data_IF_140461677287
#
_entry.id   IF_140461677287
#
_cell.length_a   1.000
_cell.length_b   1.000
_cell.length_c   1.000
_cell.angle_alpha   90.00
_cell.angle_beta   90.00
_cell.angle_gamma   90.00
#
_symmetry.space_group_name_H-M   'P 1'
#
loop_
_entity.id
_entity.type
_entity.pdbx_description
1 polymer ?
#
# COMPACT_ATOMS: atom_id res chain seq x y z
N UNK A 1 7.89 14.67 6.18
CA UNK A 1 8.79 14.46 4.83
C UNK A 1 9.92 14.94 4.49
N UNK A 2 10.07 16.93 5.10
CA UNK A 2 11.55 16.99 5.01
C UNK A 2 12.41 16.29 6.00
N UNK A 3 12.56 15.97 7.11
CA UNK A 3 13.08 14.88 7.89
C UNK A 3 14.14 13.93 7.04
N UNK A 4 13.39 13.40 5.79
CA UNK A 4 14.02 12.43 5.25
C UNK A 4 15.24 12.58 4.27
N UNK A 5 14.56 14.21 4.34
CA UNK A 5 15.76 14.53 2.76
C UNK A 5 17.44 14.87 3.24
N UNK A 6 17.46 15.29 4.58
CA UNK A 6 18.69 15.51 4.87
C UNK A 6 19.22 14.22 4.99
N UNK A 7 19.29 12.88 5.61
CA UNK A 7 20.05 11.42 5.67
C UNK A 7 20.09 11.43 4.19
N UNK A 8 19.18 11.13 3.11
CA UNK A 8 19.65 10.26 1.91
C UNK A 8 20.18 11.48 0.68
N UNK A 9 20.64 12.78 1.23
CA UNK A 9 21.27 13.51 0.41
C UNK A 9 22.74 13.07 -0.12
N UNK A 10 23.13 13.10 -1.48
CA UNK A 10 24.08 12.53 -2.07
C UNK A 10 25.37 13.81 -1.60
N UNK A 11 25.79 13.40 -0.04
CA UNK A 11 26.68 14.31 0.22
C UNK A 11 28.06 13.97 -0.65
N UNK A 12 28.34 13.11 -1.08
CA UNK A 12 29.60 12.98 -1.91
C UNK A 12 29.45 13.82 -3.22
N UNK A 13 28.82 13.63 -3.70
CA UNK A 13 28.22 14.11 -5.05
C UNK A 13 28.40 15.58 -4.91
N UNK A 14 27.60 16.25 -3.83
CA UNK A 14 27.51 17.61 -3.52
C UNK A 14 29.13 18.32 -3.07
N UNK A 15 29.78 17.56 -2.74
CA UNK A 15 31.77 17.71 -2.30
C UNK A 15 31.95 17.63 -3.83
N UNK A 16 32.03 17.27 -4.44
CA UNK A 16 32.70 16.66 -5.68
C UNK A 16 32.54 17.92 -6.77
N UNK A 17 31.05 18.27 -6.46
CA UNK A 17 30.63 19.35 -7.38
C UNK A 17 30.64 20.95 -6.71
N UNK A 18 31.33 20.73 -5.37
CA UNK A 18 31.89 21.85 -4.57
C UNK A 18 33.02 22.19 -5.15
N UNK A 19 33.61 20.71 -5.12
CA UNK A 19 35.37 20.87 -5.56
C UNK A 19 35.42 21.20 -6.90
N UNK A 20 34.75 21.22 -7.78
CA UNK A 20 34.74 22.05 -9.09
C UNK A 20 34.33 23.44 -9.51
N UNK A 21 33.39 23.92 -8.87
CA UNK A 21 32.99 24.77 -8.51
C UNK A 21 34.14 26.23 -7.76
N UNK A 22 34.55 25.23 -7.19
CA UNK A 22 36.13 26.08 -6.67
C UNK A 22 36.90 26.21 -7.03
N UNK A 23 36.96 25.32 -8.12
CA UNK A 23 38.58 25.39 -8.95
C UNK A 23 38.20 26.41 -10.21
N UNK A 24 36.97 26.49 -10.77
CA UNK A 24 36.74 27.51 -11.67
C UNK A 24 36.84 28.76 -11.51
N UNK A 25 36.24 28.94 -9.80
CA UNK A 25 35.91 29.80 -9.62
C UNK A 25 37.48 30.76 -9.20
N UNK A 26 38.61 29.54 -8.95
CA UNK A 26 39.88 29.87 -8.76
C UNK A 26 40.58 30.72 -10.28
N UNK A 27 40.12 29.94 -11.51
CA UNK A 27 40.78 30.20 -12.32
C UNK A 27 40.31 31.50 -13.65
N UNK A 28 38.91 31.33 -13.43
CA UNK A 28 38.46 32.35 -14.31
C UNK A 28 37.34 33.70 -13.42
N UNK A 29 37.53 33.54 -11.74
CA UNK A 29 37.20 34.67 -11.09
C UNK A 29 35.42 34.96 -10.83
N UNK A 30 34.67 35.23 -9.91
CA UNK A 30 33.22 35.35 -9.96
C UNK A 30 32.49 35.98 -11.01
N UNK A 31 33.06 36.97 -11.60
CA UNK A 31 32.42 37.76 -12.42
C UNK A 31 32.76 36.92 -13.90
N UNK A 32 33.00 35.78 -13.70
CA UNK A 32 32.96 35.16 -15.34
C UNK A 32 31.83 34.55 -15.57
N UNK A 33 31.44 34.81 -17.14
CA UNK A 33 30.32 33.96 -17.75
C UNK A 33 30.41 32.36 -17.67
N UNK A 34 31.21 31.81 -17.72
CA UNK A 34 31.50 30.39 -17.06
C UNK A 34 31.12 30.02 -15.48
N UNK A 35 31.67 30.66 -14.90
CA UNK A 35 31.42 30.40 -13.51
C UNK A 35 29.80 30.52 -13.14
N UNK A 36 29.09 32.07 -13.74
CA UNK A 36 27.64 31.42 -13.85
C UNK A 36 26.83 30.49 -14.50
N UNK A 37 27.45 30.63 -15.61
CA UNK A 37 26.72 29.44 -16.74
C UNK A 37 26.80 28.03 -15.95
N UNK A 38 28.31 28.08 -15.10
CA UNK A 38 28.60 26.29 -14.29
C UNK A 38 27.77 26.17 -13.32
N UNK A 39 28.05 27.43 -12.83
CA UNK A 39 26.95 26.97 -11.12
C UNK A 39 25.23 27.11 -11.57
N UNK A 40 24.62 27.65 -12.96
CA UNK A 40 23.37 27.33 -13.08
C UNK A 40 22.64 25.91 -13.23
N UNK A 41 24.34 25.43 -14.26
CA UNK A 41 23.71 23.77 -14.70
C UNK A 41 23.88 23.23 -13.55
N UNK A 42 24.88 23.13 -12.56
CA UNK A 42 25.17 22.35 -11.87
C UNK A 42 23.58 22.44 -10.66
N UNK A 43 23.18 23.82 -10.20
CA UNK A 43 21.59 23.67 -9.65
C UNK A 43 20.97 23.13 -10.31
N UNK A 44 20.65 23.02 -12.13
CA UNK A 44 19.81 22.35 -12.16
C UNK A 44 19.84 20.95 -12.22
N UNK A 45 21.16 20.63 -12.29
CA UNK A 45 21.39 18.99 -12.20
C UNK A 45 21.25 18.15 -10.86
N UNK A 46 21.67 19.24 -10.47
CA UNK A 46 21.43 18.68 -9.10
C UNK A 46 19.47 18.99 -7.78
N UNK A 47 18.86 19.55 -8.84
CA UNK A 47 17.50 19.73 -8.43
C UNK A 47 16.61 18.08 -9.48
N UNK A 48 17.07 18.38 -10.64
CA UNK A 48 16.77 17.01 -11.26
C UNK A 48 17.39 16.04 -10.26
N UNK A 49 18.25 15.50 -10.37
CA UNK A 49 19.17 14.53 -9.39
C UNK A 49 18.27 14.34 -7.98
N UNK A 50 17.93 15.04 -7.19
CA UNK A 50 17.16 15.23 -6.23
C UNK A 50 16.00 14.62 -6.29
N UNK A 51 15.10 15.01 -7.51
CA UNK A 51 13.73 14.40 -7.74
C UNK A 51 13.65 13.19 -8.26
N UNK A 52 14.72 12.96 -8.99
CA UNK A 52 15.08 11.18 -9.80
C UNK A 52 14.97 10.51 -8.53
N UNK A 53 15.96 10.82 -7.40
CA UNK A 53 15.82 10.15 -6.06
C UNK A 53 14.89 9.52 -5.42
N UNK A 54 14.67 10.91 -5.34
CA UNK A 54 13.03 10.97 -4.33
C UNK A 54 11.94 10.65 -5.14
N UNK A 55 11.78 10.35 -6.60
CA UNK A 55 10.78 9.49 -7.41
C UNK A 55 11.01 8.21 -7.14
N UNK A 56 12.10 8.03 -7.42
CA UNK A 56 12.60 6.14 -7.07
C UNK A 56 12.46 5.64 -5.69
N UNK A 57 12.86 6.48 -4.50
CA UNK A 57 12.70 6.03 -3.21
C UNK A 57 11.12 5.63 -3.47
N UNK A 58 10.14 6.90 -3.68
CA UNK A 58 8.89 6.74 -3.06
C UNK A 58 8.17 5.60 -3.81
N UNK A 59 9.32 5.28 -5.01
CA UNK A 59 7.81 4.14 -5.86
C UNK A 59 8.73 3.04 -5.48
N UNK A 60 9.86 2.82 -4.96
CA UNK A 60 10.69 1.63 -3.96
C UNK A 60 9.22 0.96 -2.35
N UNK A 61 9.02 2.85 -1.74
CA UNK A 61 8.91 2.51 -0.91
C UNK A 61 7.26 1.63 -0.74
N UNK A 62 6.36 2.38 -2.12
CA UNK A 62 5.49 2.05 -2.19
C UNK A 62 4.90 0.70 -2.44
N UNK A 63 6.17 -0.19 -3.44
CA UNK A 63 6.14 -1.09 -3.23
C UNK A 63 6.08 -1.83 -2.49
N UNK A 64 7.50 -2.20 -1.35
CA UNK A 64 7.35 -2.65 -0.19
C UNK A 64 6.29 -3.00 1.02
N UNK A 65 5.75 -1.16 0.74
CA UNK A 65 5.02 -1.48 1.81
C UNK A 65 3.33 -1.99 1.61
N UNK A 66 3.06 -1.63 0.40
CA UNK A 66 1.88 -2.52 0.14
C UNK A 66 2.35 -4.52 0.57
N UNK A 67 3.14 -4.46 0.51
CA UNK A 67 3.49 -6.43 0.82
C UNK A 67 3.12 -6.41 2.62
N UNK A 68 3.70 -5.56 3.22
CA UNK A 68 4.36 -5.09 4.68
C UNK A 68 3.19 -5.20 5.25
N UNK A 69 2.27 -3.85 4.84
CA UNK A 69 1.01 -3.71 5.92
C UNK A 69 -0.18 -4.26 5.88
N UNK A 70 -0.62 -5.11 4.38
CA UNK A 70 -1.18 -5.84 4.34
C UNK A 70 -1.29 -7.04 5.62
N UNK A 71 -0.44 -7.65 5.67
CA UNK A 71 -0.10 -8.99 6.15
C UNK A 71 -0.31 -8.61 7.77
N UNK A 72 0.17 -7.03 8.42
CA UNK A 72 -0.02 -6.90 9.63
C UNK A 72 -1.29 -6.19 10.00
N UNK A 73 -1.55 -6.22 9.22
CA UNK A 73 -3.28 -5.46 9.44
C UNK A 73 -4.28 -7.34 9.57
N UNK A 74 -4.02 -7.76 8.85
CA UNK A 74 -4.69 -9.19 9.01
C UNK A 74 -4.29 -9.70 10.61
N UNK A 75 -3.05 -9.99 10.83
CA UNK A 75 -2.49 -10.97 12.16
C UNK A 75 -3.10 -10.33 13.30
N UNK A 76 -2.93 -8.73 13.64
CA UNK A 76 -3.28 -8.27 14.39
C UNK A 76 -5.03 -7.48 14.63
N UNK A 77 -5.52 -7.36 13.46
CA UNK A 77 -6.95 -7.01 13.85
C UNK A 77 -7.49 -5.88 14.46
N UNK A 78 -6.80 -4.62 14.00
CA UNK A 78 -7.09 -3.18 14.46
C UNK A 78 -8.67 -2.99 14.54
N UNK A 79 -9.10 -3.88 13.19
CA UNK A 79 -10.43 -3.35 13.03
C UNK A 79 -11.49 -4.22 14.42
N UNK A 80 -11.10 -5.39 14.69
CA UNK A 80 -12.09 -5.98 15.41
C UNK A 80 -11.74 -5.52 17.38
N UNK A 81 -11.35 -4.38 17.31
CA UNK A 81 -11.21 -3.75 18.98
C UNK A 81 -12.29 -2.86 18.64
N UNK A 82 -12.93 -2.84 19.87
CA UNK A 82 -14.12 -1.85 20.30
C UNK A 82 -13.43 -0.45 21.44
N UNK A 83 -12.46 -0.37 21.94
CA UNK A 83 -11.59 0.10 22.69
C UNK A 83 -10.71 1.03 22.31
N UNK A 84 -10.97 1.77 22.48
CA UNK A 84 -9.98 3.08 21.57
C UNK A 84 -8.41 2.86 22.26
N UNK A 85 -8.37 3.08 23.53
CA UNK A 85 -7.04 2.86 23.82
C UNK A 85 -6.11 1.75 23.74
N UNK A 86 -6.89 0.67 23.28
CA UNK A 86 -6.30 -0.66 22.73
C UNK A 86 -6.01 -1.12 21.24
N UNK A 87 -7.26 -0.48 20.41
CA UNK A 87 -6.90 -0.07 19.30
C UNK A 87 -5.82 0.22 18.73
N UNK A 88 -5.30 1.84 19.83
CA UNK A 88 -4.57 2.70 19.42
C UNK A 88 -3.11 1.90 19.75
N UNK A 89 -3.06 1.52 21.03
CA UNK A 89 -1.77 0.62 21.09
C UNK A 89 -1.26 -0.58 19.93
N UNK A 90 -2.70 -1.38 19.53
CA UNK A 90 -2.44 -2.12 18.26
C UNK A 90 -1.66 -1.46 17.01
N UNK A 91 -2.33 -0.03 16.30
CA UNK A 91 -1.92 -0.06 15.65
C UNK A 91 -0.58 1.02 15.63
N UNK A 92 -0.22 1.65 16.83
CA UNK A 92 1.35 2.10 17.06
C UNK A 92 2.32 0.94 17.60
N UNK A 93 1.77 -0.74 17.72
CA UNK A 93 2.79 -1.92 17.73
C UNK A 93 3.15 -2.09 15.59
N UNK A 94 1.94 -1.95 15.13
CA UNK A 94 1.53 -2.15 13.74
C UNK A 94 2.96 -1.24 13.03
N UNK A 95 2.46 0.36 13.67
CA UNK A 95 3.50 1.01 13.22
C UNK A 95 4.90 1.25 13.71
N UNK A 96 5.31 0.48 14.43
CA UNK A 96 6.74 0.35 14.52
C UNK A 96 7.03 -0.84 14.03
N UNK A 97 6.44 -2.17 13.70
CA UNK A 97 6.73 -3.44 13.14
C UNK A 97 6.84 -2.96 11.60
N UNK A 98 6.09 -2.23 10.88
CA UNK A 98 6.01 -1.80 9.52
C UNK A 98 7.18 -0.84 9.60
N UNK A 99 7.42 -0.11 10.24
CA UNK A 99 8.15 0.75 10.38
C UNK A 99 9.91 0.27 10.07
N UNK A 100 10.22 -0.76 11.24
CA UNK A 100 11.00 -1.45 11.15
C UNK A 100 11.40 -2.34 9.80
N UNK A 101 10.49 -2.93 9.52
CA UNK A 101 10.44 -4.09 7.92
C UNK A 101 10.84 -2.98 7.15
N UNK A 102 10.57 -1.97 6.88
CA UNK A 102 10.50 -1.24 5.54
C UNK A 102 11.70 -0.56 5.73
N UNK A 103 12.02 -0.21 6.75
CA UNK A 103 13.53 0.54 6.52
C UNK A 103 14.77 -0.45 6.75
N UNK A 104 14.37 -1.60 7.21
CA UNK A 104 15.07 -2.67 6.62
C UNK A 104 15.47 -2.86 5.13
N UNK A 105 14.14 -3.17 4.74
CA UNK A 105 14.40 -3.41 3.09
C UNK A 105 14.67 -2.45 2.14
N UNK A 106 14.73 -1.00 2.61
CA UNK A 106 14.67 0.17 1.85
C UNK A 106 16.18 0.59 2.23
N UNK A 107 16.48 0.08 3.14
CA UNK A 107 18.08 0.72 3.83
C UNK A 107 17.94 2.02 3.93
N UNK A 108 16.92 2.83 3.92
CA UNK A 108 16.98 4.04 4.49
C UNK A 108 16.06 4.34 5.43
N UNK A 109 15.77 5.41 6.52
CA UNK A 109 15.33 5.31 7.43
C UNK A 109 13.84 5.77 7.20
N UNK A 110 13.38 5.48 5.69
CA UNK A 110 12.39 6.14 5.19
C UNK A 110 11.07 5.58 5.96
N UNK A 111 10.05 6.03 6.85
CA UNK A 111 8.89 5.58 7.30
C UNK A 111 7.72 6.20 7.44
N UNK A 112 6.49 5.94 8.05
CA UNK A 112 5.79 6.37 8.54
C UNK A 112 5.57 7.43 9.74
N UNK A 113 5.03 8.43 10.29
CA UNK A 113 5.49 9.09 11.63
C UNK A 113 4.38 9.09 12.14
N UNK A 114 3.09 8.67 11.74
CA UNK A 114 1.53 8.42 12.26
C UNK A 114 0.97 6.89 12.89
N UNK A 115 0.32 6.86 13.20
CA UNK A 115 -0.97 5.53 13.07
C UNK A 115 -2.09 5.96 11.66
N UNK A 116 -2.31 7.01 11.60
CA UNK A 116 -3.17 7.44 10.56
C UNK A 116 -2.95 7.24 9.08
N UNK A 117 -1.46 7.74 8.83
CA UNK A 117 -0.99 7.77 7.77
C UNK A 117 -0.73 6.26 7.42
N UNK A 118 -0.77 5.51 8.22
CA UNK A 118 -0.45 4.35 8.29
C UNK A 118 -2.16 3.51 7.98
N UNK A 119 -2.59 3.76 8.51
CA UNK A 119 -4.09 3.61 7.86
C UNK A 119 -4.64 3.93 6.61
N UNK A 120 -4.55 4.81 5.87
CA UNK A 120 -5.16 5.99 5.30
C UNK A 120 -4.05 5.01 3.84
N UNK A 121 -3.12 4.87 4.26
CA UNK A 121 -2.41 3.43 3.29
C UNK A 121 -2.75 2.40 2.79
N UNK A 122 -3.55 1.93 3.95
CA UNK A 122 -3.99 0.41 4.34
C UNK A 122 -5.63 0.56 3.36
N UNK A 123 -6.27 1.41 3.85
CA UNK A 123 -7.35 1.99 2.93
C UNK A 123 -6.95 2.36 1.41
N UNK A 124 -6.01 2.73 1.31
CA UNK A 124 -5.44 3.29 -0.46
C UNK A 124 -5.42 2.06 -0.73
N UNK A 125 -4.80 1.01 -0.12
CA UNK A 125 -4.13 -0.30 -0.85
C UNK A 125 -5.29 -1.06 -1.14
N UNK A 126 -6.42 -1.51 -0.18
CA UNK A 126 -7.80 -2.06 -0.26
C UNK A 126 -8.69 -1.87 -1.30
N UNK A 127 -9.17 0.08 -1.48
CA UNK A 127 -9.98 0.44 -2.33
C UNK A 127 -9.03 0.56 -3.77
N UNK A 128 -7.64 -0.18 -3.34
CA UNK A 128 -7.13 -0.19 -5.41
C UNK A 128 -7.28 -1.65 -5.79
N UNK A 129 -6.87 -2.62 -4.47
CA UNK A 129 -7.64 -3.47 -5.12
C UNK A 129 -9.07 -3.84 -5.27
N UNK A 130 -9.95 -3.51 -4.79
CA UNK A 130 -11.39 -3.40 -4.84
C UNK A 130 -11.94 -2.90 -6.65
N UNK A 131 -11.27 -1.82 -6.66
CA UNK A 131 -11.21 -1.25 -7.87
C UNK A 131 -10.67 -2.43 -9.46
N UNK A 132 -9.36 -2.79 -8.66
CA UNK A 132 -8.73 -3.68 -9.29
C UNK A 132 -9.68 -5.15 -10.04
N UNK A 133 -10.17 -5.32 -8.39
CA UNK A 133 -10.53 -7.09 -8.70
C UNK A 133 -11.96 -6.79 -9.48
N UNK A 134 -12.83 -5.71 -8.75
CA UNK A 134 -14.67 -5.82 -9.89
C UNK A 134 -13.76 -5.32 -10.97
N UNK A 135 -12.51 -4.49 -11.16
CA UNK A 135 -12.84 -3.96 -13.09
C UNK A 135 -12.20 -5.55 -13.70
N UNK A 136 -11.49 -6.47 -13.18
CA UNK A 136 -11.03 -7.72 -13.44
C UNK A 136 -11.76 -8.89 -13.62
N UNK A 137 -12.72 -8.88 -12.73
CA UNK A 137 -13.63 -9.95 -12.23
C UNK A 137 -15.24 -9.74 -12.19
N UNK A 138 -15.47 -8.71 -12.39
CA UNK A 138 -16.74 -8.15 -12.73
C UNK A 138 -17.77 -9.04 -13.69
N UNK A 139 -17.09 -9.21 -15.02
CA UNK A 139 -17.74 -9.82 -16.09
C UNK A 139 -17.54 -11.02 -15.79
N UNK A 140 -16.60 -11.34 -15.29
CA UNK A 140 -17.30 -13.16 -14.77
C UNK A 140 -18.30 -13.17 -14.18
N UNK A 141 -19.94 -13.79 -14.60
CA UNK A 141 -20.92 -13.79 -13.91
C UNK A 141 -20.22 -15.01 -12.35
N UNK A 142 -20.06 -13.77 -11.49
CA UNK A 142 -20.32 -14.68 -10.00
C UNK A 142 -22.05 -14.72 -9.89
N UNK A 143 -22.32 -16.07 -10.61
CA UNK A 143 -23.18 -16.72 -10.38
C UNK A 143 -23.06 -16.99 -8.60
N UNK A 144 -24.00 -16.46 -8.09
CA UNK A 144 -24.43 -16.09 -6.31
C UNK A 144 -23.86 -17.42 -5.92
N UNK A 145 -23.57 -18.45 -6.44
CA UNK A 145 -23.47 -19.94 -6.22
C UNK A 145 -21.93 -20.40 -5.94
N UNK A 146 -21.04 -20.04 -6.53
CA UNK A 146 -19.61 -19.83 -6.91
C UNK A 146 -19.10 -20.63 -5.42
N UNK A 147 -19.51 -20.20 -4.45
CA UNK A 147 -18.79 -20.61 -3.06
C UNK A 147 -19.49 -21.49 -2.87
N UNK A 148 -20.81 -21.80 -3.34
CA UNK A 148 -21.74 -23.10 -2.70
C UNK A 148 -21.22 -24.52 -4.12
N UNK A 149 -21.12 -23.66 -4.83
CA UNK A 149 -20.70 -24.50 -6.05
C UNK A 149 -19.29 -25.56 -6.30
N UNK A 150 -18.65 -24.72 -5.54
CA UNK A 150 -16.94 -25.06 -4.66
C UNK A 150 -17.07 -26.55 -4.15
N UNK A 151 -17.89 -25.70 -2.83
CA UNK A 151 -18.08 -26.88 -1.81
C UNK A 151 -18.85 -27.78 -2.13
N UNK A 152 -19.85 -27.65 -3.37
CA UNK A 152 -20.51 -28.85 -3.72
C UNK A 152 -20.27 -29.81 -4.75
N UNK A 153 -18.91 -29.44 -5.33
CA UNK A 153 -18.18 -30.09 -6.33
C UNK A 153 -17.12 -30.78 -6.12
N UNK A 154 -17.15 -30.55 -4.87
CA UNK A 154 -15.82 -31.68 -4.07
C UNK A 154 -16.61 -32.66 -3.72
N UNK A 155 -17.62 -33.23 -3.63
CA UNK A 155 -18.39 -34.25 -3.43
C UNK A 155 -19.30 -35.16 -4.12
N UNK A 156 -19.65 -34.97 -5.73
CA UNK A 156 -20.39 -35.88 -6.16
C UNK A 156 -20.21 -35.70 -7.76
N UNK A 157 -20.30 -36.92 -8.86
CA UNK A 157 -20.85 -37.04 -10.04
C UNK A 157 -19.58 -36.49 -11.11
N UNK A 158 -19.90 -37.31 -12.14
CA UNK A 158 -19.27 -37.02 -13.70
C UNK A 158 -20.79 -37.09 -14.72
N UNK A 159 -20.26 -35.08 -14.72
CA UNK A 159 -21.80 -35.13 -15.85
C UNK A 159 -20.95 -34.41 -16.76
N UNK A 160 -20.75 -35.00 -18.32
CA UNK A 160 -20.32 -34.54 -19.11
C UNK A 160 -20.74 -33.03 -19.99
N UNK A 161 -21.72 -32.62 -19.62
CA UNK A 161 -22.76 -31.16 -20.00
C UNK A 161 -21.96 -30.05 -19.22
N UNK A 162 -21.35 -30.34 -17.56
CA UNK A 162 -20.08 -29.44 -16.96
C UNK A 162 -18.65 -29.30 -17.61
N UNK A 163 -18.40 -30.15 -18.20
CA UNK A 163 -17.34 -30.25 -19.19
C UNK A 163 -16.95 -29.29 -20.29
N UNK A 164 -18.19 -28.77 -21.21
CA UNK A 164 -18.30 -28.21 -21.86
C UNK A 164 -18.03 -26.45 -21.35
N UNK A 165 -18.98 -26.18 -20.13
CA UNK A 165 -18.97 -24.68 -19.24
C UNK A 165 -17.65 -24.69 -18.94
N UNK A 166 -16.81 -25.58 -18.43
CA UNK A 166 -15.54 -25.84 -17.61
C UNK A 166 -14.40 -25.22 -18.86
N UNK A 167 -14.75 -24.65 -20.44
CA UNK A 167 -13.63 -25.14 -20.64
C UNK A 167 -13.33 -23.27 -21.06
N UNK A 168 -14.06 -22.27 -20.25
CA UNK A 168 -13.49 -21.21 -20.08
C UNK A 168 -13.16 -21.55 -18.58
N UNK A 169 -11.36 -21.34 -18.86
CA UNK A 169 -10.86 -22.17 -17.52
C UNK A 169 -11.21 -20.82 -16.46
N UNK A 170 -11.60 -21.40 -15.36
CA UNK A 170 -12.04 -20.11 -13.89
C UNK A 170 -10.32 -19.67 -14.25
N UNK A 171 -11.18 -18.49 -13.85
CA UNK A 171 -9.78 -17.42 -13.65
C UNK A 171 -9.66 -17.30 -11.98
N UNK A 172 -8.05 -18.20 -12.14
CA UNK A 172 -7.60 -18.58 -10.51
C UNK A 172 -7.04 -17.39 -10.38
N UNK A 173 -8.22 -16.97 -9.13
CA UNK A 173 -7.06 -15.79 -8.38
C UNK A 173 -6.14 -16.39 -7.94
N UNK A 174 -4.83 -15.73 -8.04
CA UNK A 174 -3.86 -16.09 -7.90
C UNK A 174 -3.12 -15.37 -7.32
N UNK A 175 -1.98 -15.90 -6.58
CA UNK A 175 -0.74 -15.19 -5.29
C UNK A 175 -1.60 -13.54 -4.62
N UNK A 176 -1.18 -12.71 -4.64
CA UNK A 176 -1.71 -11.46 -3.78
C UNK A 176 -3.21 -11.18 -3.74
N UNK A 177 -4.11 -11.13 -5.06
CA UNK A 177 -5.02 -11.36 -4.92
C UNK A 177 -5.96 -12.28 -4.12
N UNK A 178 -5.32 -13.54 -3.80
CA UNK A 178 -6.05 -14.68 -2.48
C UNK A 178 -5.94 -13.52 -0.99
N UNK A 179 -4.36 -13.19 -1.05
CA UNK A 179 -4.29 -12.59 -0.09
C UNK A 179 -4.90 -11.38 0.30
N UNK A 180 -5.10 -10.40 -0.50
CA UNK A 180 -5.61 -9.02 -0.50
C UNK A 180 -7.56 -9.62 0.11
N UNK A 181 -7.89 -10.54 -0.61
CA UNK A 181 -9.59 -10.89 -0.42
C UNK A 181 -9.42 -11.70 0.31
N UNK A 182 -8.92 -11.83 1.16
CA UNK A 182 -8.52 -12.38 2.40
C UNK A 182 -8.79 -11.34 3.62
N UNK A 183 -7.79 -10.48 3.44
CA UNK A 183 -7.98 -9.49 4.20
C UNK A 183 -8.74 -8.42 4.19
N UNK A 184 -9.65 -8.70 2.87
CA UNK A 184 -11.10 -7.40 2.95
C UNK A 184 -12.09 -9.03 3.53
N UNK A 185 -11.93 -9.59 3.48
CA UNK A 185 -13.08 -10.19 4.13
C UNK A 185 -12.52 -10.57 5.84
N UNK A 186 -11.55 -10.40 5.99
CA UNK A 186 -11.56 -10.18 7.77
C UNK A 186 -11.76 -8.59 8.49
N UNK A 187 -10.96 -7.72 7.15
CA UNK A 187 -11.96 -6.48 7.73
C UNK A 187 -13.89 -6.39 7.68
N UNK A 188 -14.56 -7.41 6.85
CA UNK A 188 -15.46 -7.01 7.25
C UNK A 188 -16.07 -8.04 8.31
N UNK A 189 -15.46 -9.13 8.24
CA UNK A 189 -15.92 -9.97 9.67
C UNK A 189 -15.73 -9.20 10.68
N UNK A 190 -14.70 -8.12 10.93
CA UNK A 190 -14.16 -7.57 11.96
C UNK A 190 -15.46 -6.06 12.10
N UNK A 191 -16.12 -6.09 10.85
CA UNK A 191 -17.26 -4.90 10.92
C UNK A 191 -18.46 -5.39 11.56
N UNK A 192 -18.64 -6.42 11.15
CA UNK A 192 -20.02 -7.21 11.70
C UNK A 192 -19.59 -7.49 13.12
N UNK A 193 -18.58 -7.78 13.40
CA UNK A 193 -18.63 -8.60 14.68
C UNK A 193 -18.61 -6.88 15.51
N UNK A 194 -18.17 -5.69 15.27
CA UNK A 194 -18.18 -4.49 16.20
C UNK A 194 -19.79 -4.29 15.77
N UNK A 195 -20.65 -4.22 14.60
CA UNK A 195 -21.64 -3.88 15.08
C UNK A 195 -22.60 -4.67 15.57
N UNK A 196 -22.47 -6.17 15.64
CA UNK A 196 -23.42 -6.72 16.80
C UNK A 196 -23.19 -6.40 17.99
N UNK A 197 -21.83 -5.85 18.40
CA UNK A 197 -21.85 -5.32 19.95
C UNK A 197 -21.98 -4.67 20.28
N UNK A 198 -22.09 -3.27 19.20
CA UNK A 198 -22.31 -2.33 19.64
C UNK A 198 -24.29 -1.71 19.82
N UNK A 199 -24.47 -2.37 18.31
CA UNK A 199 -25.56 -1.99 18.18
C UNK A 199 -26.46 -3.13 19.06
N UNK A 200 -28.08 -3.08 18.87
CA UNK A 200 -29.03 -3.94 19.54
C UNK A 200 -29.09 -4.35 18.21
N UNK A 201 -29.83 -5.83 18.27
CA UNK A 201 -30.08 -6.30 16.92
C UNK A 201 -31.60 -5.74 16.19
N UNK A 202 -32.31 -5.18 17.28
CA UNK A 202 -33.43 -4.27 16.41
C UNK A 202 -33.19 -2.86 15.72
N UNK A 203 -31.67 -2.50 16.24
CA UNK A 203 -31.23 -1.18 15.28
C UNK A 203 -30.55 -1.79 14.02
N UNK A 204 -29.90 -2.70 14.15
CA UNK A 204 -29.38 -3.62 12.75
C UNK A 204 -30.44 -4.11 11.94
N UNK A 205 -32.05 -4.46 12.22
CA UNK A 205 -32.61 -4.93 11.99
C UNK A 205 -33.29 -3.61 11.02
N UNK A 206 -33.64 -3.00 11.64
CA UNK A 206 -34.45 -1.44 11.41
C UNK A 206 -33.77 -0.81 10.32
N UNK A 207 -31.89 -1.10 10.45
CA UNK A 207 -31.53 0.03 9.07
C UNK A 207 -30.75 -0.53 8.70
N UNK A 208 -30.34 -2.00 8.48
CA UNK A 208 -30.13 -2.93 7.09
C UNK A 208 -30.91 -3.14 6.30
N UNK A 209 -32.06 -3.54 6.39
CA UNK A 209 -33.29 -3.31 5.38
C UNK A 209 -33.18 -2.16 4.58
N UNK A 210 -33.55 -0.71 4.77
CA UNK A 210 -33.17 0.64 4.00
C UNK A 210 -32.38 0.26 2.88
N UNK A 211 -31.19 -0.60 2.98
CA UNK A 211 -30.18 -0.55 1.72
C UNK A 211 -30.72 -1.56 0.26
N UNK A 212 -31.96 -2.35 0.88
CA UNK A 212 -32.37 -3.38 -0.43
C UNK A 212 -33.15 -2.75 -1.11
N UNK A 213 -33.72 -1.54 -0.84
CA UNK A 213 -34.74 -1.12 -2.15
C UNK A 213 -33.98 0.24 -2.58
#
# INVERSE_FOLDING_TARGET
MAHYIIPNLPWKSLAVYIALECTILSWNGVDSDEFAASTIIGVVFFMFYITFIFAFIQAKFEGIITGIIIPEFIDKRPFREIDIGRKEAILQDILCNVNNKVQFALGTNYSYTNTFSLVDKYQHCMRTFEYKFNKVYRNLSVEDNVWDKIVSVASDSGNDNLRKASRQRPVEIRGWDKIMLVARNIENEDIEYIMSKTYSPELIQTYGTIREN
#
